data_IF_554865831480
#
_entry.id   IF_554865831480
#
_cell.length_a   1.000
_cell.length_b   1.000
_cell.length_c   1.000
_cell.angle_alpha   90.00
_cell.angle_beta   90.00
_cell.angle_gamma   90.00
#
_symmetry.space_group_name_H-M   'P 1'
#
loop_
_entity.id
_entity.type
_entity.pdbx_description
1 polymer ?
#
# COMPACT_ATOMS: atom_id res chain seq x y z
N UNK A 1 -7.03 24.36 -12.13
CA UNK A 1 -7.50 22.93 -12.32
C UNK A 1 -7.10 22.14 -13.47
N UNK A 2 -6.85 22.55 -14.68
CA UNK A 2 -6.50 22.18 -16.25
C UNK A 2 -5.26 21.12 -15.59
N UNK A 3 -3.89 21.93 -15.06
CA UNK A 3 -2.69 20.83 -15.06
C UNK A 3 -3.27 19.67 -13.91
N UNK A 4 -4.16 19.62 -12.94
CA UNK A 4 -4.17 18.41 -12.12
C UNK A 4 -4.88 17.12 -13.28
N UNK A 5 -5.87 17.52 -14.14
CA UNK A 5 -6.43 16.73 -14.87
C UNK A 5 -5.83 15.82 -16.33
N UNK A 6 -4.35 16.92 -16.52
CA UNK A 6 -3.56 16.77 -17.83
C UNK A 6 -2.57 15.96 -17.05
N UNK A 7 -2.02 16.01 -16.12
CA UNK A 7 -1.18 14.85 -15.25
C UNK A 7 -1.57 13.58 -15.15
N UNK A 8 -3.03 13.47 -14.85
CA UNK A 8 -3.30 11.99 -14.63
C UNK A 8 -4.07 11.69 -16.07
N UNK A 9 -4.06 12.36 -17.22
CA UNK A 9 -4.10 11.66 -18.22
C UNK A 9 -2.69 10.97 -19.25
N UNK A 10 -1.77 11.63 -18.43
CA UNK A 10 -0.44 11.77 -19.30
C UNK A 10 0.00 10.15 -18.37
N UNK A 11 -0.46 10.15 -17.19
CA UNK A 11 -0.40 9.04 -16.41
C UNK A 11 -1.13 7.54 -16.93
N UNK A 12 -2.35 7.66 -17.30
CA UNK A 12 -3.17 7.06 -18.03
C UNK A 12 -3.98 6.78 -17.53
N UNK A 13 -4.69 7.33 -16.21
CA UNK A 13 -5.65 7.00 -15.33
C UNK A 13 -6.66 6.47 -16.32
N UNK A 14 -7.08 5.18 -15.93
CA UNK A 14 -8.50 4.15 -16.20
C UNK A 14 -9.44 4.51 -14.83
N UNK A 15 -10.45 3.82 -15.45
CA UNK A 15 -11.73 3.55 -14.35
C UNK A 15 -11.30 2.72 -13.44
N UNK A 16 -10.32 1.76 -13.59
CA UNK A 16 -9.69 0.53 -12.51
C UNK A 16 -8.69 1.39 -11.40
N UNK A 17 -8.29 2.60 -11.52
CA UNK A 17 -8.07 3.21 -10.91
C UNK A 17 -8.57 3.77 -9.51
N UNK A 18 -7.70 4.22 -8.55
CA UNK A 18 -8.48 5.07 -7.44
C UNK A 18 -7.58 6.55 -7.03
N UNK A 19 -7.82 7.79 -7.09
CA UNK A 19 -7.30 8.76 -6.68
C UNK A 19 -7.88 9.65 -5.79
N UNK A 20 -6.71 9.75 -4.88
CA UNK A 20 -6.89 10.25 -3.34
C UNK A 20 -5.94 11.85 -4.05
N UNK A 21 -7.32 13.09 -3.47
CA UNK A 21 -6.85 14.11 -3.67
C UNK A 21 -6.43 14.53 -1.74
N UNK A 22 -5.08 15.43 -2.29
CA UNK A 22 -4.20 15.74 -0.79
C UNK A 22 -4.36 17.37 -0.88
N UNK A 23 -5.06 17.93 -0.19
CA UNK A 23 -4.85 19.64 -0.02
C UNK A 23 -5.18 19.70 1.42
N UNK A 24 -4.60 20.58 2.56
CA UNK A 24 -4.93 20.83 3.96
C UNK A 24 -6.15 22.29 4.01
N UNK A 25 -5.81 23.28 2.71
CA UNK A 25 -6.49 24.16 2.59
C UNK A 25 -7.98 23.35 2.09
N UNK A 26 -8.31 22.62 1.26
CA UNK A 26 -9.51 22.43 0.67
C UNK A 26 -9.64 22.94 -0.76
N UNK A 27 -8.88 23.65 -0.97
CA UNK A 27 -9.05 24.59 -2.01
C UNK A 27 -8.51 24.54 -3.31
N UNK A 28 -7.12 24.09 -3.06
CA UNK A 28 -6.55 23.78 -3.76
C UNK A 28 -6.31 23.81 -5.52
N UNK A 29 -6.85 24.47 -6.46
CA UNK A 29 -7.37 24.61 -7.86
C UNK A 29 -6.38 22.55 -9.07
N UNK A 30 -5.24 22.88 -8.44
CA UNK A 30 -4.90 21.64 -9.07
C UNK A 30 -5.47 20.18 -8.60
N UNK A 31 -5.33 19.82 -7.39
CA UNK A 31 -5.88 18.67 -6.84
C UNK A 31 -7.23 18.53 -7.30
N UNK A 32 -8.22 19.92 -6.99
CA UNK A 32 -9.52 19.41 -7.22
C UNK A 32 -9.74 19.25 -8.67
N UNK A 33 -9.15 19.58 -9.92
CA UNK A 33 -9.35 19.56 -11.28
C UNK A 33 -8.70 17.84 -11.39
N UNK A 34 -7.81 17.67 -10.66
CA UNK A 34 -7.98 16.38 -10.49
C UNK A 34 -8.53 15.20 -10.37
N UNK A 35 -9.40 15.45 -9.02
CA UNK A 35 -9.85 14.60 -8.37
C UNK A 35 -11.41 14.71 -9.29
N UNK A 36 -12.11 16.50 -9.64
CA UNK A 36 -13.19 16.19 -10.59
C UNK A 36 -13.28 15.38 -11.98
N UNK A 37 -12.24 15.02 -12.49
CA UNK A 37 -11.46 14.81 -13.49
C UNK A 37 -11.76 12.81 -13.36
N UNK A 38 -11.07 12.37 -12.48
CA UNK A 38 -10.79 10.86 -12.33
C UNK A 38 -12.54 10.87 -11.60
N UNK A 39 -13.22 11.69 -11.41
CA UNK A 39 -14.58 11.03 -10.83
C UNK A 39 -15.51 11.17 -12.11
N UNK A 40 -15.26 11.93 -12.90
CA UNK A 40 -16.26 11.74 -14.25
C UNK A 40 -15.64 11.02 -15.35
N UNK A 41 -14.41 10.12 -14.72
CA UNK A 41 -14.27 8.94 -15.66
C UNK A 41 -14.09 8.19 -15.30
N UNK A 42 -15.03 7.85 -13.62
CA UNK A 42 -15.64 6.61 -13.18
C UNK A 42 -14.62 5.91 -12.15
N UNK A 43 -13.66 6.86 -11.78
CA UNK A 43 -12.27 6.16 -10.89
C UNK A 43 -13.45 6.29 -9.45
N UNK A 44 -12.76 5.35 -8.84
CA UNK A 44 -13.24 5.45 -7.02
C UNK A 44 -12.19 6.97 -7.12
N UNK A 45 -12.62 8.25 -6.06
CA UNK A 45 -12.36 9.39 -5.70
C UNK A 45 -12.11 9.42 -4.02
N UNK A 46 -11.36 10.06 -3.56
CA UNK A 46 -11.40 10.73 -1.89
C UNK A 46 -10.75 11.82 -1.76
N UNK A 47 -10.48 12.17 -1.04
CA UNK A 47 -9.78 13.46 -0.40
C UNK A 47 -9.14 13.54 0.64
N UNK A 48 -8.15 14.04 1.17
CA UNK A 48 -7.85 14.10 2.33
C UNK A 48 -7.35 16.12 2.70
N UNK A 49 -8.57 16.59 3.59
CA UNK A 49 -8.46 17.62 3.72
C UNK A 49 -8.57 18.17 5.43
N UNK A 50 -8.29 19.13 5.92
CA UNK A 50 -8.58 19.27 7.23
C UNK A 50 -9.75 20.71 7.60
N UNK A 51 -10.32 21.04 6.83
CA UNK A 51 -11.17 22.31 6.48
C UNK A 51 -12.77 21.26 5.91
N UNK A 52 -13.59 21.39 6.45
CA UNK A 52 -14.90 21.08 6.25
C UNK A 52 -15.52 21.91 5.26
N UNK A 53 -16.18 20.85 4.30
CA UNK A 53 -17.17 21.30 3.20
C UNK A 53 -16.59 22.39 2.53
N UNK A 54 -15.09 21.78 2.21
CA UNK A 54 -14.62 22.70 1.43
C UNK A 54 -14.53 22.21 -0.15
N UNK A 55 -13.94 23.00 -0.94
CA UNK A 55 -14.13 22.65 -2.62
C UNK A 55 -14.17 20.96 -2.84
N UNK A 56 -12.90 20.88 -2.31
CA UNK A 56 -12.02 19.17 -2.88
C UNK A 56 -13.15 18.16 -1.99
N UNK A 57 -13.78 18.24 -0.85
CA UNK A 57 -14.72 17.54 -0.54
C UNK A 57 -15.87 17.44 -0.71
N UNK A 58 -16.64 18.54 -2.10
CA UNK A 58 -17.56 18.24 -2.71
C UNK A 58 -17.36 17.80 -4.32
N UNK A 59 -15.75 17.84 -4.32
CA UNK A 59 -15.67 16.80 -5.76
C UNK A 59 -15.09 15.66 -5.29
N UNK A 60 -14.77 14.74 -4.50
CA UNK A 60 -14.76 13.97 -4.11
C UNK A 60 -15.32 12.81 -3.81
N UNK A 61 -15.92 11.69 -3.99
CA UNK A 61 -16.75 11.04 -3.78
C UNK A 61 -16.41 10.73 -1.93
N UNK A 62 -15.57 10.32 -1.87
CA UNK A 62 -15.16 10.17 0.15
C UNK A 62 -14.40 11.08 0.57
N UNK A 63 -15.02 11.92 1.48
CA UNK A 63 -14.22 13.10 2.20
C UNK A 63 -13.44 12.31 3.98
N UNK A 64 -12.27 12.72 3.90
CA UNK A 64 -11.34 12.09 5.40
C UNK A 64 -10.77 13.46 5.47
N UNK A 65 -11.94 14.37 6.67
CA UNK A 65 -11.76 15.53 7.50
C UNK A 65 -11.34 15.96 8.55
N UNK A 66 -9.70 15.05 9.25
CA UNK A 66 -9.74 15.90 10.71
C UNK A 66 -9.13 16.89 10.40
N UNK A 67 -10.03 16.98 11.32
CA UNK A 67 -10.31 18.52 12.29
C UNK A 67 -9.15 19.17 13.52
N UNK A 68 -7.60 19.22 12.93
CA UNK A 68 -6.74 19.68 13.23
C UNK A 68 -6.48 20.86 14.44
N UNK A 69 -7.57 22.05 14.08
CA UNK A 69 -7.63 23.33 14.20
C UNK A 69 -6.22 24.44 13.74
N UNK A 70 -6.49 25.23 14.33
CA UNK A 70 -5.31 26.46 13.59
C UNK A 70 -3.97 25.80 13.89
N UNK A 71 -3.09 26.01 13.57
CA UNK A 71 -1.41 25.93 13.37
C UNK A 71 -0.83 26.64 13.96
N UNK A 72 0.07 26.63 14.98
CA UNK A 72 0.79 27.12 16.12
C UNK A 72 1.56 28.29 15.40
N UNK A 73 2.09 27.91 13.99
CA UNK A 73 2.62 29.00 12.86
C UNK A 73 1.39 29.28 12.17
N UNK A 74 0.61 30.37 12.04
CA UNK A 74 -0.58 30.64 11.27
C UNK A 74 -0.06 30.33 9.90
N UNK A 75 -0.84 29.51 9.38
CA UNK A 75 -0.94 29.24 7.81
C UNK A 75 0.62 28.17 7.80
N UNK A 76 0.99 27.71 8.54
CA UNK A 76 2.05 26.42 8.33
C UNK A 76 1.70 25.43 7.99
N UNK A 77 0.79 24.76 7.68
CA UNK A 77 -0.19 23.04 7.15
C UNK A 77 0.97 22.00 7.02
N UNK A 78 2.46 22.16 7.31
CA UNK A 78 3.03 21.61 7.44
C UNK A 78 3.07 20.76 8.52
N UNK A 79 2.71 21.26 9.40
CA UNK A 79 2.46 20.85 10.76
C UNK A 79 1.61 19.96 10.84
N UNK A 80 0.42 20.29 12.05
CA UNK A 80 -0.77 19.55 12.65
C UNK A 80 -1.26 18.79 10.98
N UNK A 81 -1.77 18.88 9.99
CA UNK A 81 -2.29 19.14 8.94
C UNK A 81 -1.67 17.72 8.48
N UNK A 82 -0.44 18.06 7.82
CA UNK A 82 0.22 17.30 7.07
C UNK A 82 0.91 16.12 7.92
N UNK A 83 0.97 16.12 9.45
CA UNK A 83 0.91 14.86 10.32
C UNK A 83 -0.38 14.33 10.25
N UNK A 84 -1.34 14.79 10.38
CA UNK A 84 -3.04 14.35 9.97
C UNK A 84 -2.67 13.41 8.36
N UNK A 85 -2.44 13.85 7.77
CA UNK A 85 -2.44 13.67 6.27
C UNK A 85 -1.41 12.72 6.21
N UNK A 86 -0.40 12.51 7.13
CA UNK A 86 0.46 11.31 7.10
C UNK A 86 -0.34 9.79 7.31
N UNK A 87 -0.66 10.22 8.65
CA UNK A 87 -1.30 9.07 9.26
C UNK A 87 -2.48 8.25 9.01
N UNK A 88 -3.16 9.42 7.40
CA UNK A 88 -4.15 8.87 6.96
C UNK A 88 -3.41 8.18 6.36
N UNK A 89 -3.14 8.35 4.90
CA UNK A 89 -2.20 8.21 4.32
C UNK A 89 -1.28 6.61 4.59
N UNK A 90 -0.86 6.69 5.58
CA UNK A 90 -0.44 5.61 6.34
C UNK A 90 -1.46 4.28 6.45
N UNK A 91 -2.55 4.79 6.92
CA UNK A 91 -4.03 3.82 7.28
C UNK A 91 -4.33 3.15 6.08
N UNK A 92 -4.54 4.04 4.73
CA UNK A 92 -4.83 3.73 3.54
C UNK A 92 -4.38 3.00 3.20
N UNK A 93 -2.89 2.98 2.93
CA UNK A 93 -1.84 1.82 2.08
C UNK A 93 -1.74 0.77 2.80
N UNK A 94 -1.50 1.17 4.30
CA UNK A 94 -1.26 -0.01 4.97
C UNK A 94 -2.57 -0.95 5.26
N UNK A 95 -3.91 -1.03 5.72
CA UNK A 95 -5.13 -1.57 5.52
C UNK A 95 -5.22 -1.83 4.28
N UNK A 96 -5.27 -1.52 2.89
CA UNK A 96 -5.32 -1.96 1.86
C UNK A 96 -4.23 -3.16 1.50
N UNK A 97 -2.92 -2.96 2.05
CA UNK A 97 -2.15 -4.61 1.80
C UNK A 97 -2.43 -5.63 2.98
N UNK A 98 -2.82 -4.84 3.54
CA UNK A 98 -3.58 -5.88 4.56
C UNK A 98 -4.55 -6.72 3.77
N UNK A 99 -5.55 -5.97 3.50
CA UNK A 99 -6.78 -6.69 2.33
C UNK A 99 -6.42 -7.59 1.42
N UNK A 100 -5.52 -6.90 0.99
CA UNK A 100 -4.57 -7.82 -0.48
C UNK A 100 -4.13 -8.90 0.01
N UNK A 101 -4.29 -9.09 1.53
CA UNK A 101 -3.22 -10.66 1.80
C UNK A 101 -2.06 -10.80 1.99
N UNK A 102 -0.96 -9.43 1.75
CA UNK A 102 0.56 -9.65 1.52
C UNK A 102 1.08 -9.11 3.68
N UNK A 103 -0.07 -9.39 4.23
CA UNK A 103 0.34 -9.27 5.76
C UNK A 103 -0.72 -10.68 6.22
N UNK A 104 0.26 -11.55 7.57
CA UNK A 104 -0.38 -12.42 8.20
C UNK A 104 0.23 -11.70 9.45
N UNK A 105 -0.99 -11.92 10.11
CA UNK A 105 -1.01 -11.22 11.52
C UNK A 105 -0.48 -9.81 11.62
N UNK A 106 0.51 -9.74 12.39
CA UNK A 106 1.57 -8.62 12.27
C UNK A 106 2.78 -8.37 10.91
N UNK A 107 2.81 -8.95 10.59
CA UNK A 107 3.93 -9.69 9.80
C UNK A 107 3.89 -9.46 8.30
N UNK A 108 4.70 -8.33 8.18
CA UNK A 108 5.00 -8.14 6.38
C UNK A 108 5.46 -9.32 5.49
N UNK A 109 4.58 -10.44 5.38
CA UNK A 109 4.87 -11.68 4.42
C UNK A 109 5.79 -11.59 2.96
N UNK A 110 4.91 -9.49 2.33
CA UNK A 110 5.78 -9.53 1.40
C UNK A 110 6.60 -8.54 1.17
N UNK A 111 7.41 -8.51 1.68
CA UNK A 111 8.60 -7.83 2.15
C UNK A 111 9.66 -8.52 1.03
N UNK A 112 10.55 -6.74 0.73
CA UNK A 112 11.66 -7.31 -0.73
C UNK A 112 12.86 -7.03 0.75
N UNK A 113 13.68 -8.15 0.11
CA UNK A 113 15.29 -8.44 1.26
C UNK A 113 15.91 -7.70 0.50
N UNK A 114 15.81 -6.15 0.40
CA UNK A 114 17.21 -5.26 -0.66
C UNK A 114 18.17 -4.72 0.50
N UNK A 115 18.34 -5.15 1.67
CA UNK A 115 19.71 -4.64 2.20
C UNK A 115 19.62 -5.69 3.92
N UNK A 116 20.68 -5.59 4.59
CA UNK A 116 21.28 -6.24 5.08
C UNK A 116 20.14 -6.68 6.69
N UNK A 117 19.30 -5.56 7.12
CA UNK A 117 18.27 -5.49 7.83
C UNK A 117 16.98 -5.97 7.41
N UNK A 118 16.62 -5.81 6.24
CA UNK A 118 15.21 -6.32 5.71
C UNK A 118 15.61 -8.13 5.09
N UNK A 119 17.09 -8.32 5.12
CA UNK A 119 17.08 -10.09 4.84
C UNK A 119 16.64 -10.51 6.35
N UNK A 120 17.52 -10.19 7.65
CA UNK A 120 17.44 -10.74 8.70
C UNK A 120 15.85 -10.35 9.09
N UNK A 121 15.26 -9.63 8.91
CA UNK A 121 13.76 -9.26 9.06
C UNK A 121 13.09 -10.60 8.53
N UNK A 122 13.40 -10.62 6.87
CA UNK A 122 12.82 -11.70 6.43
C UNK A 122 12.78 -13.07 7.03
N UNK A 123 14.02 -13.52 7.74
CA UNK A 123 14.76 -14.73 8.25
C UNK A 123 13.97 -14.97 9.46
N UNK A 124 13.61 -13.93 10.42
CA UNK A 124 12.91 -13.85 11.48
C UNK A 124 11.46 -14.11 10.94
N UNK A 125 10.78 -14.10 9.67
CA UNK A 125 9.45 -14.03 9.75
C UNK A 125 9.53 -15.38 9.30
N UNK A 126 10.36 -15.76 8.32
CA UNK A 126 10.31 -17.38 7.54
C UNK A 126 10.40 -18.41 8.63
N UNK A 127 11.59 -18.13 9.78
CA UNK A 127 11.60 -18.95 11.17
C UNK A 127 10.19 -18.73 11.58
N UNK A 128 9.49 -17.54 12.54
CA UNK A 128 8.13 -17.61 12.91
C UNK A 128 6.88 -18.14 11.68
N UNK A 129 7.37 -18.32 10.95
CA UNK A 129 6.03 -18.45 10.00
C UNK A 129 6.03 -20.49 9.48
N UNK A 130 7.30 -20.66 9.80
CA UNK A 130 7.87 -22.05 9.56
C UNK A 130 7.75 -23.20 10.40
N UNK A 131 8.50 -22.37 11.92
CA UNK A 131 8.89 -23.13 12.87
C UNK A 131 10.68 -23.96 12.95
N UNK A 132 11.09 -23.58 11.40
CA UNK A 132 12.73 -23.53 11.33
C UNK A 132 13.68 -22.89 12.35
N UNK A 133 14.52 -23.50 12.71
CA UNK A 133 15.83 -22.87 13.55
C UNK A 133 16.63 -22.07 12.16
N UNK A 134 17.06 -20.92 13.22
CA UNK A 134 18.11 -20.35 12.28
C UNK A 134 19.15 -20.97 10.85
N UNK A 135 19.53 -21.97 10.93
CA UNK A 135 20.47 -22.71 9.92
C UNK A 135 19.71 -22.96 8.58
N UNK A 136 18.50 -23.42 9.39
CA UNK A 136 17.70 -23.95 8.31
C UNK A 136 17.00 -23.12 7.38
N UNK A 137 16.47 -22.32 8.08
CA UNK A 137 15.91 -20.90 7.45
C UNK A 137 16.94 -20.50 6.59
N UNK A 138 17.99 -20.13 6.94
CA UNK A 138 19.20 -19.82 6.41
C UNK A 138 19.54 -20.16 4.65
N UNK A 139 19.62 -21.56 4.66
CA UNK A 139 19.90 -22.68 3.93
C UNK A 139 18.23 -22.52 2.89
N UNK A 140 17.16 -22.41 3.82
CA UNK A 140 16.14 -22.47 2.62
C UNK A 140 15.33 -21.16 1.74
N UNK A 141 15.99 -20.08 2.65
CA UNK A 141 15.60 -18.58 2.20
C UNK A 141 16.93 -18.45 0.67
N UNK A 142 17.96 -18.89 1.02
CA UNK A 142 18.87 -19.32 -0.12
C UNK A 142 18.84 -20.06 -1.56
N UNK A 143 18.08 -20.92 -0.95
CA UNK A 143 17.57 -21.55 -1.86
C UNK A 143 15.72 -21.07 -3.02
N UNK A 144 15.68 -20.48 -1.78
CA UNK A 144 14.36 -19.21 -2.37
C UNK A 144 15.22 -17.95 -3.47
N UNK A 145 16.84 -17.55 -3.73
CA UNK A 145 16.68 -16.78 -3.88
C UNK A 145 16.39 -15.53 -2.90
N UNK A 146 16.48 -15.69 -1.63
CA UNK A 146 16.38 -14.37 -1.14
C UNK A 146 15.03 -13.77 -1.06
N UNK A 147 14.04 -14.27 -1.79
CA UNK A 147 12.62 -13.93 -1.76
C UNK A 147 11.93 -15.00 -0.80
N UNK A 148 11.34 -14.02 0.41
CA UNK A 148 10.92 -14.44 1.70
C UNK A 148 9.18 -15.28 1.41
N UNK A 149 8.63 -14.96 0.16
CA UNK A 149 7.37 -15.51 -0.01
C UNK A 149 7.49 -16.79 -0.34
N UNK A 150 8.33 -16.97 -1.45
CA UNK A 150 8.76 -18.13 -1.59
C UNK A 150 9.46 -19.16 -1.24
N UNK A 151 10.48 -19.10 0.09
CA UNK A 151 11.00 -19.54 0.95
C UNK A 151 9.50 -20.16 1.68
N UNK A 152 8.85 -19.13 2.49
CA UNK A 152 7.15 -19.76 2.85
C UNK A 152 6.88 -20.52 2.08
N UNK A 153 6.40 -20.92 1.13
CA UNK A 153 5.03 -21.53 -0.13
C UNK A 153 6.20 -23.21 -0.35
N UNK A 154 7.84 -23.04 -0.54
CA UNK A 154 8.43 -23.61 -0.82
C UNK A 154 8.32 -25.11 0.57
N UNK A 155 8.13 -24.33 1.51
CA UNK A 155 8.88 -24.91 3.15
C UNK A 155 7.27 -25.67 3.21
N UNK A 156 6.25 -25.01 3.29
CA UNK A 156 4.87 -25.25 3.58
C UNK A 156 4.28 -26.09 2.85
N UNK A 157 4.40 -26.09 1.70
CA UNK A 157 3.68 -26.95 0.23
C UNK A 157 4.66 -27.87 -0.02
N UNK A 158 5.67 -27.99 0.81
CA UNK A 158 7.02 -28.95 0.01
C UNK A 158 7.24 -28.93 -1.38
N UNK A 159 7.33 -28.17 -1.98
CA UNK A 159 7.81 -27.85 -3.34
C UNK A 159 8.53 -27.18 -4.02
N UNK A 160 8.68 -27.05 -5.30
CA UNK A 160 9.76 -26.41 -5.60
C UNK A 160 10.54 -25.36 -6.07
N UNK A 161 11.28 -24.62 -5.73
CA UNK A 161 11.29 -23.27 -6.05
C UNK A 161 10.75 -22.82 -7.10
N UNK A 162 10.65 -23.05 -8.29
CA UNK A 162 9.86 -22.96 -9.74
C UNK A 162 8.61 -22.96 -9.44
N UNK A 163 7.89 -24.22 -9.10
CA UNK A 163 6.58 -24.38 -8.62
C UNK A 163 6.12 -23.53 -7.62
N UNK A 164 6.86 -22.63 -6.98
CA UNK A 164 6.90 -21.63 -5.80
C UNK A 164 6.20 -20.46 -6.69
N UNK A 165 7.63 -20.08 -7.11
CA UNK A 165 7.27 -18.91 -7.84
C UNK A 165 6.37 -18.96 -9.39
N UNK A 166 5.82 -19.57 -9.51
CA UNK A 166 4.91 -19.89 -10.51
C UNK A 166 3.53 -19.87 -9.38
N UNK A 167 3.32 -19.94 -8.64
CA UNK A 167 2.18 -20.04 -7.82
C UNK A 167 2.00 -18.72 -7.34
N UNK A 168 3.08 -18.06 -6.53
CA UNK A 168 2.42 -17.28 -6.21
C UNK A 168 2.71 -16.26 -7.61
N UNK A 169 3.21 -16.34 -8.62
CA UNK A 169 2.74 -15.44 -10.40
C UNK A 169 1.37 -15.39 -10.42
N UNK A 170 0.58 -16.57 -10.86
CA UNK A 170 -0.29 -16.61 -10.51
C UNK A 170 -1.55 -16.51 -9.27
N UNK A 171 -0.74 -15.94 -8.32
CA UNK A 171 -2.34 -15.77 -7.22
C UNK A 171 -1.71 -13.84 -6.65
N UNK A 172 -1.17 -13.18 -7.54
CA UNK A 172 -0.67 -11.98 -6.74
C UNK A 172 0.21 -12.00 -6.24
N UNK A 173 1.03 -12.99 -6.04
CA UNK A 173 2.14 -13.29 -4.53
C UNK A 173 1.30 -13.26 -3.33
N UNK A 174 0.04 -13.73 -2.74
CA UNK A 174 -0.44 -13.55 -2.25
C UNK A 174 -0.31 -15.28 -1.35
N UNK A 175 0.54 -15.40 -0.13
CA UNK A 175 1.04 -16.36 0.24
C UNK A 175 0.24 -17.78 0.38
N UNK A 176 -1.26 -17.05 1.25
CA UNK A 176 -2.01 -18.01 1.33
C UNK A 176 -3.00 -18.57 0.22
N UNK A 177 -3.11 -17.89 -1.11
CA UNK A 177 -3.78 -18.46 -2.10
C UNK A 177 -3.18 -19.22 -2.91
N UNK A 178 -1.44 -18.78 -2.61
CA UNK A 178 -0.58 -19.59 -3.56
C UNK A 178 -0.48 -21.11 -3.06
N UNK A 179 -0.47 -21.39 -1.37
CA UNK A 179 -0.29 -22.27 -0.74
C UNK A 179 -1.86 -23.12 -1.06
N UNK A 180 -2.95 -22.89 -1.18
CA UNK A 180 -4.10 -23.01 -1.18
C UNK A 180 -4.40 -23.58 -2.50
N UNK A 181 -4.14 -23.10 -3.52
CA UNK A 181 -3.44 -23.33 -4.97
C UNK A 181 -3.07 -24.93 -5.70
N UNK A 182 -2.09 -25.21 -4.73
CA UNK A 182 -1.42 -26.55 -4.42
C UNK A 182 -2.06 -27.90 -3.90
N UNK A 183 -3.49 -27.46 -2.99
CA UNK A 183 -4.46 -28.94 -2.81
C UNK A 183 -5.35 -28.99 -3.72
#
# INVERSE_FOLDING_TARGET
>A
KAAGKTDLQNRGLTKKDAVVGIAASGRTPYTIGAVEFARQLGCFTACVSVVPDSLITKAAEMAIVPQVGAEVLTGSTRMKAGTAQKMVLNMLSTVSMIRLGYVKGNQMTNVKSSNIKLKERSLRILMAETGLDEPTAQVKFEEANGDLRVAIVMQKANVSRETAENVLTANDFMIVKAIESLN
#
